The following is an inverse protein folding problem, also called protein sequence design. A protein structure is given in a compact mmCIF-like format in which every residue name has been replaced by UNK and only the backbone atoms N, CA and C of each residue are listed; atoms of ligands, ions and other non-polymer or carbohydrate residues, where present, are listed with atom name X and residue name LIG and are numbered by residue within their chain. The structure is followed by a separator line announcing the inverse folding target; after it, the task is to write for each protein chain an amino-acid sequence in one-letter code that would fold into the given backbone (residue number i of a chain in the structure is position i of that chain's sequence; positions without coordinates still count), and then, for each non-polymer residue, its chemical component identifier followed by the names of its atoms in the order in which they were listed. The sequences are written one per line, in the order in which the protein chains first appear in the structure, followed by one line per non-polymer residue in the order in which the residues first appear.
data_IF_039409903019
#
_entry.id   IF_039409903019
#
_cell.length_a   1.000
_cell.length_b   1.000
_cell.length_c   1.000
_cell.angle_alpha   90.00
_cell.angle_beta   90.00
_cell.angle_gamma   90.00
#
_symmetry.space_group_name_H-M   'P 1'
#
loop_
_entity.id
_entity.type
_entity.pdbx_description
1 polymer ?
#
# COMPACT_ATOMS: atom_id res chain seq x y z
N UNK A 1 7.80 65.65 -74.23
CA UNK A 1 8.24 64.88 -73.17
C UNK A 1 8.93 65.78 -72.37
N UNK A 2 8.94 66.50 -71.71
CA UNK A 2 9.49 67.04 -70.78
C UNK A 2 10.33 66.04 -69.83
N UNK A 3 12.44 66.78 -69.69
CA UNK A 3 13.86 66.20 -68.83
C UNK A 3 12.56 65.33 -68.00
N UNK A 4 11.89 66.41 -67.05
CA UNK A 4 11.49 65.66 -65.83
C UNK A 4 10.62 64.67 -65.56
N UNK A 5 9.89 64.18 -66.80
CA UNK A 5 8.77 63.03 -67.05
C UNK A 5 10.00 61.97 -67.48
N UNK A 6 10.81 61.83 -68.64
CA UNK A 6 11.73 60.71 -68.53
C UNK A 6 12.86 60.54 -67.79
N UNK A 7 13.17 61.22 -66.78
CA UNK A 7 14.18 60.88 -65.14
C UNK A 7 12.99 59.93 -63.98
N UNK A 8 11.55 60.42 -64.05
CA UNK A 8 10.66 59.89 -63.45
C UNK A 8 10.49 58.49 -64.00
N UNK A 9 10.59 58.03 -65.30
CA UNK A 9 10.48 57.02 -65.68
C UNK A 9 11.28 56.38 -65.85
N UNK A 10 13.03 56.53 -65.66
CA UNK A 10 13.95 56.03 -65.78
C UNK A 10 14.33 55.48 -64.21
N UNK A 11 13.36 56.40 -63.18
CA UNK A 11 13.93 55.83 -62.06
C UNK A 11 12.79 54.56 -61.59
N UNK A 12 11.38 54.88 -62.02
CA UNK A 12 10.38 53.54 -61.91
C UNK A 12 10.91 52.43 -62.89
N UNK A 13 11.89 52.66 -63.86
CA UNK A 13 12.22 51.31 -64.61
C UNK A 13 13.46 50.45 -63.88
N UNK A 14 14.31 52.55 -62.87
CA UNK A 14 15.33 51.35 -62.00
C UNK A 14 14.47 51.04 -60.82
N UNK A 15 13.70 51.14 -60.42
CA UNK A 15 12.68 51.14 -59.16
C UNK A 15 12.07 49.53 -59.40
N UNK A 16 11.79 49.70 -60.53
CA UNK A 16 11.50 48.13 -61.38
C UNK A 16 12.15 46.69 -61.79
N UNK A 17 13.71 47.38 -61.85
CA UNK A 17 14.52 46.14 -61.98
C UNK A 17 15.20 46.04 -60.76
N UNK A 18 14.54 45.63 -59.89
CA UNK A 18 15.54 44.34 -59.08
C UNK A 18 15.70 43.61 -59.81
N UNK A 19 17.15 43.43 -59.74
CA UNK A 19 17.81 42.21 -60.80
C UNK A 19 17.25 40.71 -59.99
N UNK A 20 17.07 39.63 -60.81
CA UNK A 20 16.78 38.79 -60.29
C UNK A 20 17.09 38.44 -59.58
N UNK A 21 19.07 38.27 -59.29
CA UNK A 21 19.44 37.80 -57.85
C UNK A 21 19.12 38.68 -56.48
N UNK A 22 18.72 40.07 -56.90
CA UNK A 22 18.32 40.73 -55.60
C UNK A 22 16.84 40.70 -55.07
N UNK A 23 15.79 39.84 -55.98
CA UNK A 23 14.58 39.21 -55.66
C UNK A 23 15.20 37.69 -54.94
N UNK A 24 15.73 36.85 -55.89
CA UNK A 24 16.43 35.62 -54.87
C UNK A 24 16.78 35.86 -53.82
N UNK A 25 18.06 37.12 -53.09
CA UNK A 25 18.33 36.95 -52.14
C UNK A 25 17.32 37.35 -51.03
N UNK A 26 16.44 38.43 -51.63
CA UNK A 26 15.66 39.09 -50.74
C UNK A 26 14.50 38.08 -50.60
N UNK A 27 13.87 36.90 -51.09
CA UNK A 27 13.27 35.85 -50.91
C UNK A 27 14.44 34.89 -50.12
N UNK A 28 15.30 34.09 -50.12
CA UNK A 28 16.69 33.64 -49.52
C UNK A 28 16.55 34.40 -47.69
N UNK A 29 16.63 35.82 -48.05
CA UNK A 29 16.32 36.37 -46.59
C UNK A 29 15.44 36.25 -45.78
N UNK A 30 14.21 36.43 -46.32
CA UNK A 30 12.87 36.01 -46.15
C UNK A 30 12.85 34.65 -45.27
N UNK A 31 13.07 33.61 -46.06
CA UNK A 31 13.27 31.80 -45.64
C UNK A 31 13.87 31.97 -44.53
N UNK A 32 15.54 32.38 -44.84
CA UNK A 32 16.35 32.23 -43.16
C UNK A 32 15.60 33.09 -42.04
N UNK A 33 15.01 34.32 -42.24
CA UNK A 33 14.43 34.75 -41.03
C UNK A 33 12.98 34.05 -40.30
N UNK A 34 12.44 33.87 -41.70
CA UNK A 34 11.52 32.53 -41.15
C UNK A 34 11.52 31.43 -40.28
N UNK A 35 12.78 30.92 -40.73
CA UNK A 35 13.46 29.39 -40.49
C UNK A 35 13.82 29.61 -39.27
N UNK A 36 14.65 30.66 -38.35
CA UNK A 36 15.61 31.11 -37.67
C UNK A 36 14.05 31.59 -36.42
N UNK A 37 13.13 32.73 -37.00
CA UNK A 37 11.95 32.39 -36.23
C UNK A 37 11.29 31.31 -35.57
N UNK A 38 11.03 29.95 -36.75
CA UNK A 38 10.31 28.80 -36.57
C UNK A 38 11.81 28.38 -34.89
N UNK A 39 12.74 28.17 -35.73
CA UNK A 39 13.73 27.68 -34.52
C UNK A 39 13.77 28.65 -33.37
N UNK A 40 13.96 29.75 -33.17
CA UNK A 40 13.99 30.09 -31.75
C UNK A 40 12.53 29.96 -31.27
N UNK A 41 11.19 29.62 -31.34
CA UNK A 41 9.66 29.13 -31.65
C UNK A 41 9.85 28.20 -30.45
N UNK A 42 10.67 26.99 -31.16
CA UNK A 42 10.73 25.93 -31.59
C UNK A 42 11.78 25.23 -29.79
N UNK A 43 12.84 26.35 -30.00
CA UNK A 43 13.43 26.45 -28.71
C UNK A 43 13.14 26.84 -27.53
N UNK A 44 11.97 27.91 -27.42
CA UNK A 44 10.92 28.39 -26.47
C UNK A 44 10.32 27.44 -25.97
N UNK A 45 9.30 26.70 -27.13
CA UNK A 45 8.52 25.79 -26.61
C UNK A 45 9.25 24.52 -25.64
N UNK A 46 10.60 24.25 -26.31
CA UNK A 46 11.30 23.13 -25.47
C UNK A 46 11.61 23.26 -23.92
N UNK A 47 12.09 24.62 -24.14
CA UNK A 47 12.67 25.18 -23.00
C UNK A 47 11.33 25.27 -21.34
N UNK A 48 10.18 25.86 -22.07
CA UNK A 48 8.72 25.54 -21.50
C UNK A 48 8.45 24.17 -21.20
N UNK A 49 8.70 23.54 -21.59
CA UNK A 49 8.51 22.07 -21.58
C UNK A 49 9.32 21.50 -20.85
N UNK A 50 10.90 21.79 -20.69
CA UNK A 50 11.74 21.05 -19.64
C UNK A 50 11.39 21.57 -18.42
N UNK A 51 11.17 22.93 -18.22
CA UNK A 51 10.36 23.55 -17.08
C UNK A 51 9.27 23.20 -16.14
N UNK A 52 8.35 23.23 -17.23
CA UNK A 52 6.79 22.34 -16.70
C UNK A 52 7.53 20.68 -16.01
N UNK A 53 8.73 19.98 -16.73
CA UNK A 53 9.19 18.65 -16.35
C UNK A 53 9.55 18.59 -15.08
N UNK A 54 10.40 19.94 -14.99
CA UNK A 54 11.36 19.88 -13.80
C UNK A 54 10.66 19.95 -12.83
N UNK A 55 9.73 20.83 -13.22
CA UNK A 55 8.66 21.51 -11.60
C UNK A 55 7.51 20.29 -11.33
N UNK A 56 7.20 19.86 -12.33
CA UNK A 56 6.03 18.67 -12.13
C UNK A 56 6.53 17.17 -10.91
N UNK A 57 8.08 17.26 -11.93
CA UNK A 57 8.75 16.09 -11.00
C UNK A 57 9.27 16.41 -9.78
N UNK A 58 9.52 17.70 -9.28
CA UNK A 58 10.02 18.57 -8.18
C UNK A 58 8.58 18.74 -7.34
N UNK A 59 7.13 18.26 -7.63
CA UNK A 59 6.14 18.55 -6.77
C UNK A 59 5.84 17.35 -6.51
N UNK A 60 5.96 16.35 -7.54
CA UNK A 60 5.57 14.77 -7.03
C UNK A 60 6.73 14.46 -6.15
N UNK A 61 8.00 14.91 -6.13
CA UNK A 61 9.28 14.28 -5.63
C UNK A 61 8.72 14.87 -3.99
N UNK A 62 8.47 16.03 -3.96
CA UNK A 62 7.97 16.79 -2.44
C UNK A 62 7.19 16.56 -1.82
N UNK A 63 6.59 15.42 -2.78
CA UNK A 63 5.70 14.33 -1.23
C UNK A 63 4.23 15.50 -0.96
N UNK A 64 4.30 16.80 -1.24
CA UNK A 64 3.16 17.71 -1.08
C UNK A 64 1.73 16.98 -1.50
N UNK A 65 1.95 16.76 -3.10
CA UNK A 65 0.30 15.99 -2.94
C UNK A 65 -0.27 14.95 -2.20
N UNK A 66 0.74 13.91 -2.32
CA UNK A 66 0.84 12.68 -1.17
C UNK A 66 0.24 13.07 0.03
N UNK A 67 0.71 14.30 0.78
CA UNK A 67 0.20 14.82 2.05
C UNK A 67 -1.16 15.76 2.09
N UNK A 68 -1.01 16.35 1.02
CA UNK A 68 -2.92 17.13 0.91
C UNK A 68 -4.30 16.43 -0.15
N UNK A 69 -3.95 14.92 -0.45
CA UNK A 69 -4.78 14.18 -1.35
C UNK A 69 -5.14 13.16 -0.01
N UNK A 70 -6.58 13.44 0.31
CA UNK A 70 -7.61 12.72 1.37
C UNK A 70 -7.38 11.55 0.90
N UNK A 71 -7.16 10.40 1.04
CA UNK A 71 -7.16 8.97 0.69
C UNK A 71 -8.39 8.28 1.38
N UNK A 72 -8.42 8.29 2.38
CA UNK A 72 -9.76 8.20 3.11
C UNK A 72 -10.38 8.93 4.56
N UNK A 73 -11.65 8.88 5.12
CA UNK A 73 -12.10 9.69 5.80
C UNK A 73 -12.55 8.71 6.74
N UNK A 74 -12.80 8.81 8.12
CA UNK A 74 -12.91 8.04 9.50
C UNK A 74 -13.18 9.09 10.45
N UNK A 75 -14.96 8.95 10.43
CA UNK A 75 -15.41 10.02 11.36
C UNK A 75 -14.94 11.03 10.74
N UNK A 76 -14.40 12.82 11.71
CA UNK A 76 -14.65 13.29 11.39
C UNK A 76 -13.00 13.63 10.64
N UNK A 77 -11.88 12.89 10.82
CA UNK A 77 -10.48 12.61 10.50
C UNK A 77 -10.54 12.22 8.86
N UNK A 78 -9.57 13.42 8.30
CA UNK A 78 -8.82 12.99 7.25
C UNK A 78 -7.50 12.79 6.98
N UNK A 79 -7.51 11.20 6.60
CA UNK A 79 -6.33 10.58 6.15
C UNK A 79 -6.15 10.80 5.06
N UNK A 80 -4.64 11.22 4.98
CA UNK A 80 -3.82 11.68 3.69
C UNK A 80 -3.46 10.31 2.82
N UNK A 81 -2.95 10.54 1.60
CA UNK A 81 -2.17 9.75 0.93
C UNK A 81 -0.81 8.76 1.56
N UNK A 82 -0.54 10.44 2.25
CA UNK A 82 0.82 9.97 3.58
C UNK A 82 0.40 8.96 4.14
N UNK A 83 -0.25 9.63 5.40
CA UNK A 83 -0.65 8.46 6.35
C UNK A 83 -1.52 7.18 5.78
N UNK A 84 -2.37 7.23 5.02
CA UNK A 84 -2.48 5.94 4.74
C UNK A 84 -1.31 5.04 4.14
N UNK A 85 -0.21 5.33 3.77
CA UNK A 85 1.09 4.71 3.98
C UNK A 85 1.75 4.14 4.68
N UNK A 86 1.81 4.65 5.76
CA UNK A 86 2.16 4.22 6.75
C UNK A 86 1.45 2.95 7.38
N UNK A 87 0.05 2.93 6.87
CA UNK A 87 -0.83 2.03 7.65
C UNK A 87 -0.35 0.73 6.36
N UNK A 88 -0.23 0.99 5.18
CA UNK A 88 0.16 -0.05 4.13
C UNK A 88 1.12 -0.77 4.48
N UNK A 89 2.35 0.05 4.27
CA UNK A 89 3.39 -0.57 4.83
C UNK A 89 3.72 -1.31 6.47
N UNK A 90 3.12 -0.68 7.69
CA UNK A 90 2.70 -1.49 8.41
C UNK A 90 2.09 -2.97 8.36
N UNK A 91 0.51 -2.73 7.17
CA UNK A 91 0.22 -4.18 6.90
C UNK A 91 1.25 -5.12 6.42
N UNK A 92 2.02 -4.96 5.43
CA UNK A 92 3.31 -5.27 4.61
C UNK A 92 3.96 -6.29 6.41
N UNK A 93 4.57 -5.15 6.41
CA UNK A 93 5.34 -5.52 7.72
C UNK A 93 4.96 -6.15 9.03
N UNK A 94 3.71 -6.26 9.15
CA UNK A 94 2.42 -7.42 9.90
C UNK A 94 2.87 -8.84 9.04
N UNK A 95 2.78 -8.74 7.89
CA UNK A 95 2.67 -9.62 7.12
C UNK A 95 3.74 -10.32 6.79
N UNK A 96 4.64 -10.00 6.84
CA UNK A 96 6.01 -10.41 6.69
C UNK A 96 6.57 -11.28 7.84
N UNK A 97 6.02 -10.16 8.87
CA UNK A 97 7.04 -10.59 10.31
C UNK A 97 6.09 -12.24 10.99
N UNK A 98 4.84 -12.12 10.77
CA UNK A 98 3.75 -13.63 11.40
C UNK A 98 4.01 -14.45 10.09
N UNK A 99 4.28 -14.08 8.54
CA UNK A 99 3.88 -15.35 7.76
C UNK A 99 5.01 -14.95 6.53
N UNK A 100 6.36 -14.75 6.79
CA UNK A 100 6.92 -14.22 5.41
C UNK A 100 7.88 -15.37 5.55
N UNK A 101 7.93 -16.23 6.12
CA UNK A 101 8.63 -18.12 5.80
C UNK A 101 7.28 -18.46 5.16
N UNK A 102 6.10 -18.26 4.94
CA UNK A 102 4.78 -18.77 4.69
C UNK A 102 4.54 -18.23 2.84
N UNK A 103 5.32 -17.04 2.72
CA UNK A 103 4.22 -15.96 1.84
C UNK A 103 4.57 -16.83 0.55
N UNK A 104 5.52 -17.60 -0.03
CA UNK A 104 5.37 -18.39 -0.99
C UNK A 104 4.11 -19.39 -1.22
N UNK A 105 4.15 -19.86 0.16
CA UNK A 105 2.83 -20.81 0.24
C UNK A 105 1.79 -20.68 -0.16
N UNK A 106 1.42 -19.00 0.33
CA UNK A 106 -0.19 -18.53 0.35
C UNK A 106 0.32 -17.34 -0.72
N UNK A 107 1.17 -17.63 -1.92
CA UNK A 107 1.02 -17.41 -3.40
C UNK A 107 1.48 -16.24 -3.60
N UNK A 108 2.59 -15.41 -2.18
CA UNK A 108 3.33 -14.19 -2.65
C UNK A 108 4.73 -14.41 -2.86
N UNK A 109 4.93 -13.30 -3.83
CA UNK A 109 6.37 -13.70 -4.40
C UNK A 109 6.99 -12.67 -4.48
N UNK A 110 7.79 -12.39 -3.18
CA UNK A 110 8.32 -11.14 -2.97
C UNK A 110 9.15 -10.95 -3.79
N UNK A 111 9.38 -10.96 -5.06
CA UNK A 111 10.30 -10.79 -6.22
C UNK A 111 9.57 -9.84 -7.11
N UNK A 112 8.05 -9.79 -7.13
CA UNK A 112 7.60 -9.07 -8.16
C UNK A 112 6.60 -8.25 -7.53
N UNK A 113 5.98 -7.55 -8.08
CA UNK A 113 5.33 -6.14 -8.01
C UNK A 113 3.67 -6.66 -6.70
N UNK A 114 3.03 -6.57 -6.27
CA UNK A 114 1.91 -6.68 -5.35
C UNK A 114 0.67 -6.54 -6.39
N UNK A 115 0.75 -5.40 -6.98
CA UNK A 115 0.04 -5.41 -7.79
C UNK A 115 -0.25 -6.22 -8.88
N UNK A 116 0.42 -6.60 -9.47
CA UNK A 116 0.41 -8.02 -10.59
C UNK A 116 0.37 -9.11 -10.17
N UNK A 117 -0.07 -9.69 -8.83
CA UNK A 117 -0.12 -11.24 -7.98
C UNK A 117 -1.85 -11.09 -7.64
N UNK A 118 -2.11 -11.67 -8.27
CA UNK A 118 -3.79 -11.71 -7.97
C UNK A 118 -4.01 -13.09 -6.98
N UNK A 119 -4.24 -12.77 -6.25
CA UNK A 119 -4.77 -13.75 -4.64
C UNK A 119 -6.30 -14.50 -4.83
N UNK A 120 -6.78 -13.54 -5.81
CA UNK A 120 -8.23 -14.12 -6.19
C UNK A 120 -8.54 -13.64 -7.09
N UNK A 121 -9.01 -14.67 -7.98
CA UNK A 121 -9.16 -14.72 -10.00
C UNK A 121 -10.43 -14.53 -10.20
N UNK A 122 -11.66 -14.93 -8.96
CA UNK A 122 -12.83 -14.35 -9.47
C UNK A 122 -13.39 -12.78 -9.24
N UNK A 123 -12.08 -12.56 -8.49
CA UNK A 123 -12.59 -10.86 -8.04
C UNK A 123 -11.63 -10.08 -8.47
N UNK A 124 -10.28 -10.55 -9.45
CA UNK A 124 -8.97 -9.93 -9.55
C UNK A 124 -8.40 -9.39 -8.45
N UNK A 125 -8.77 -9.69 -7.22
CA UNK A 125 -8.15 -8.90 -6.23
C UNK A 125 -6.65 -9.27 -5.84
N UNK A 126 -5.74 -8.18 -5.94
CA UNK A 126 -4.21 -8.73 -6.01
C UNK A 126 -4.11 -8.72 -4.08
N UNK A 127 -2.22 -8.75 -4.06
CA UNK A 127 -1.95 -8.76 -2.74
C UNK A 127 -1.99 -7.00 -2.53
N UNK A 128 -1.38 -6.05 -3.45
CA UNK A 128 -1.51 -4.54 -3.25
C UNK A 128 -2.64 -4.35 -2.32
N UNK A 129 -4.25 -4.69 -2.82
CA UNK A 129 -5.67 -4.57 -3.18
C UNK A 129 -5.65 -5.04 -1.49
N UNK A 130 -5.23 -6.14 -1.05
CA UNK A 130 -5.47 -6.71 0.42
C UNK A 130 -4.72 -5.99 1.23
N UNK A 131 -3.49 -5.85 0.79
CA UNK A 131 -2.55 -5.05 2.10
C UNK A 131 -3.42 -3.57 2.09
N UNK A 132 -4.02 -2.89 1.09
CA UNK A 132 -4.58 -1.79 1.32
C UNK A 132 -5.82 -1.90 1.74
N UNK A 133 -6.40 -2.91 1.50
CA UNK A 133 -8.25 -2.89 2.40
C UNK A 133 -7.46 -3.10 4.20
N UNK A 134 -6.18 -3.94 4.15
CA UNK A 134 -6.47 -4.07 5.71
C UNK A 134 -5.28 -2.56 6.43
N UNK A 135 -4.93 -2.10 5.32
CA UNK A 135 -4.24 -0.91 6.37
C UNK A 135 -5.70 0.32 6.27
N UNK A 136 -6.76 0.42 5.77
CA UNK A 136 -8.04 1.09 5.20
C UNK A 136 -8.68 0.69 6.90
N UNK A 137 -8.50 -0.86 7.10
CA UNK A 137 -9.07 -1.22 8.47
C UNK A 137 -8.70 -0.86 9.46
N UNK A 138 -7.48 -0.87 9.62
CA UNK A 138 -6.37 -0.51 10.57
C UNK A 138 -6.42 0.79 10.85
N UNK A 139 -6.60 1.93 9.79
CA UNK A 139 -6.86 3.06 10.22
C UNK A 139 -8.01 3.27 10.57
N UNK A 140 -9.39 2.60 10.40
CA UNK A 140 -10.48 2.81 10.48
C UNK A 140 -10.85 2.15 12.40
N UNK A 141 -9.73 1.22 12.90
CA UNK A 141 -9.53 1.01 14.19
C UNK A 141 -8.90 1.56 14.61
N UNK A 142 -7.85 2.52 14.60
CA UNK A 142 -6.81 2.75 15.14
C UNK A 142 -7.88 4.92 15.44
N UNK A 143 -8.36 4.92 14.15
CA UNK A 143 -8.79 6.47 14.75
C UNK A 143 -10.08 6.61 15.52
N UNK A 144 -11.12 5.38 14.96
CA UNK A 144 -11.71 4.93 15.98
C UNK A 144 -12.07 4.67 17.61
N UNK A 145 -10.74 4.31 18.05
CA UNK A 145 -10.42 3.86 19.33
C UNK A 145 -9.72 5.17 19.66
N UNK A 146 -8.96 6.17 18.98
CA UNK A 146 -8.48 7.35 19.11
C UNK A 146 -9.68 7.90 19.38
N UNK A 147 -10.70 8.20 18.72
CA UNK A 147 -12.21 8.76 19.34
C UNK A 147 -12.14 8.71 20.62
N UNK A 148 -12.48 7.40 21.13
CA UNK A 148 -12.93 6.16 22.24
C UNK A 148 -12.39 7.16 23.09
N UNK A 149 -10.60 6.84 23.23
CA UNK A 149 -9.91 7.40 24.17
C UNK A 149 -10.02 8.96 24.44
N UNK A 150 -10.50 10.07 23.73
CA UNK A 150 -10.55 11.35 23.43
C UNK A 150 -11.85 11.60 24.40
N UNK A 151 -12.80 10.95 23.97
CA UNK A 151 -14.48 10.86 24.37
C UNK A 151 -14.16 10.49 26.10
N UNK A 152 -13.44 9.22 26.42
CA UNK A 152 -13.10 9.31 27.48
C UNK A 152 -12.44 9.88 28.65
N UNK A 153 -11.66 10.95 28.01
CA UNK A 153 -10.35 11.98 28.50
C UNK A 153 -9.49 11.40 28.77
N UNK A 154 -9.06 10.18 28.28
CA UNK A 154 -8.12 9.02 28.32
C UNK A 154 -6.74 9.94 27.25
N UNK A 155 -5.64 10.08 27.80
CA UNK A 155 -4.25 10.98 27.35
C UNK A 155 -3.03 10.39 27.09
N UNK A 156 -2.05 9.94 26.42
CA UNK A 156 -0.61 9.13 26.57
C UNK A 156 -0.11 9.83 28.39
N UNK A 157 0.81 8.82 28.99
CA UNK A 157 1.56 9.45 29.87
C UNK A 157 2.59 10.31 29.21
N UNK A 158 3.86 11.25 30.26
CA UNK A 158 4.58 11.78 29.77
C UNK A 158 5.84 10.81 29.40
N UNK A 159 6.23 9.82 29.94
CA UNK A 159 6.72 8.78 29.85
C UNK A 159 6.54 7.49 28.27
N UNK A 160 5.47 7.81 28.28
CA UNK A 160 4.88 7.25 26.42
C UNK A 160 5.18 8.00 25.67
N UNK A 161 4.87 9.75 25.73
CA UNK A 161 5.61 10.26 25.06
C UNK A 161 6.72 10.37 24.78
N UNK A 162 7.38 10.57 25.56
CA UNK A 162 9.01 10.47 25.76
C UNK A 162 9.72 9.35 24.84
N UNK A 163 8.90 8.19 25.05
CA UNK A 163 9.23 6.97 24.30
C UNK A 163 9.11 7.24 23.04
N UNK A 164 8.06 7.77 22.63
CA UNK A 164 7.47 8.44 20.99
C UNK A 164 8.59 9.23 20.31
N UNK A 165 9.31 9.86 21.36
CA UNK A 165 10.41 11.05 21.55
C UNK A 165 11.83 10.32 20.69
N UNK A 166 11.97 9.71 21.73
CA UNK A 166 13.05 8.68 21.49
C UNK A 166 12.90 7.98 20.50
N UNK A 167 12.03 6.86 20.09
CA UNK A 167 11.78 5.94 18.58
C UNK A 167 12.15 7.32 16.97
N UNK A 168 11.64 8.67 17.57
CA UNK A 168 11.33 9.20 16.12
C UNK A 168 13.41 10.12 16.35
N UNK A 169 13.87 10.20 17.28
CA UNK A 169 15.27 10.40 17.49
C UNK A 169 16.02 9.15 16.95
N UNK A 170 15.95 7.49 17.27
CA UNK A 170 16.53 6.84 16.90
C UNK A 170 16.49 6.60 15.51
N UNK A 171 15.18 6.78 14.75
CA UNK A 171 15.18 6.76 13.11
C UNK A 171 16.71 7.69 12.47
N UNK A 172 17.09 8.85 13.00
CA UNK A 172 18.46 9.44 12.49
C UNK A 172 19.53 8.55 12.48
N UNK A 173 19.62 7.65 13.82
CA UNK A 173 20.58 6.43 14.05
C UNK A 173 20.67 5.58 12.79
N UNK A 174 18.81 4.58 12.73
CA UNK A 174 18.89 3.70 11.75
C UNK A 174 19.02 4.28 10.20
N UNK A 175 18.57 5.88 9.81
CA UNK A 175 18.64 6.44 8.62
C UNK A 175 20.59 6.03 8.21
N UNK A 176 21.67 6.39 9.28
CA UNK A 176 22.91 6.77 9.17
C UNK A 176 23.00 4.87 8.89
N UNK A 177 22.67 4.22 9.65
CA UNK A 177 23.15 2.76 10.04
C UNK A 177 22.37 2.12 7.98
N UNK A 178 21.49 2.29 7.59
CA UNK A 178 21.47 1.79 6.20
C UNK A 178 21.79 2.57 5.42
N UNK A 179 22.49 3.88 5.40
CA UNK A 179 23.39 4.39 4.11
C UNK A 179 22.85 5.55 3.30
N UNK A 180 21.46 6.25 4.70
CA UNK A 180 20.28 7.38 3.98
C UNK A 180 21.09 8.28 4.28
N UNK A 181 21.33 9.26 3.20
CA UNK A 181 21.47 10.90 3.89
C UNK A 181 20.94 11.51 5.07
N UNK A 182 19.44 11.75 5.23
CA UNK A 182 18.66 12.04 6.09
C UNK A 182 17.69 11.31 6.86
N UNK A 183 16.84 11.45 7.67
CA UNK A 183 15.51 10.31 8.38
C UNK A 183 14.62 11.08 7.37
N UNK A 184 14.71 12.06 6.54
CA UNK A 184 13.39 11.87 5.46
C UNK A 184 13.71 11.39 4.15
N UNK A 185 14.96 11.02 3.97
CA UNK A 185 15.29 10.01 2.68
C UNK A 185 15.00 8.88 3.39
N UNK A 186 15.10 8.59 4.34
CA UNK A 186 15.21 7.31 4.88
C UNK A 186 13.39 6.73 4.75
N UNK A 187 13.02 7.70 5.25
CA UNK A 187 11.66 7.72 5.55
C UNK A 187 10.18 7.61 4.72
N UNK A 188 10.97 8.32 3.32
CA UNK A 188 10.51 8.26 1.90
C UNK A 188 10.79 6.99 1.14
N UNK A 189 12.11 5.98 1.44
CA UNK A 189 12.84 5.08 1.11
C UNK A 189 11.55 4.06 1.33
N UNK A 190 10.95 4.31 2.67
CA UNK A 190 10.20 2.97 3.24
C UNK A 190 8.83 3.67 3.23
N UNK A 191 8.47 4.48 3.59
CA UNK A 191 6.87 5.02 3.39
C UNK A 191 6.28 5.56 1.84
N UNK A 192 7.14 5.71 1.31
CA UNK A 192 6.89 7.04 -0.12
C UNK A 192 7.05 8.64 -0.42
N UNK A 193 6.99 9.46 -0.85
CA UNK A 193 7.50 10.78 -1.03
C UNK A 193 6.43 11.88 -0.22
N UNK A 194 5.54 11.23 0.29
CA UNK A 194 4.31 12.19 1.40
C UNK A 194 5.40 11.50 3.09
N UNK A 195 6.02 11.24 3.38
CA UNK A 195 6.62 10.79 4.14
C UNK A 195 7.57 12.00 5.24
N UNK A 196 7.40 12.06 5.95
CA UNK A 196 8.23 13.31 7.09
C UNK A 196 8.65 12.91 8.57
N UNK A 197 9.02 13.33 9.20
CA UNK A 197 9.76 13.26 10.42
C UNK A 197 8.11 13.48 11.23
N UNK A 198 7.53 15.05 10.97
CA UNK A 198 6.45 15.08 11.98
C UNK A 198 4.92 13.77 11.37
N UNK A 199 4.51 13.81 10.35
CA UNK A 199 3.94 13.13 9.94
C UNK A 199 3.61 11.79 10.21
N UNK A 200 5.28 11.04 10.38
CA UNK A 200 5.09 10.01 10.86
C UNK A 200 5.71 9.96 12.97
N UNK A 201 5.52 10.77 12.91
CA UNK A 201 5.54 11.11 14.66
C UNK A 201 4.04 11.29 14.62
N UNK A 202 2.88 12.12 13.92
CA UNK A 202 1.43 11.84 14.45
C UNK A 202 1.04 10.44 14.25
N UNK A 203 1.12 9.55 13.24
CA UNK A 203 1.07 8.67 13.04
C UNK A 203 1.41 7.36 14.32
N UNK A 204 2.49 7.27 14.79
CA UNK A 204 3.16 6.78 15.88
C UNK A 204 2.12 7.02 17.50
N UNK A 205 1.87 8.21 17.38
CA UNK A 205 1.49 9.06 17.79
C UNK A 205 -0.15 8.60 18.60
N UNK A 206 -0.68 8.73 17.10
CA UNK A 206 -2.19 8.23 17.45
C UNK A 206 -2.40 6.37 17.18
N UNK A 207 -1.59 5.70 17.08
CA UNK A 207 -1.59 4.55 17.23
C UNK A 207 -1.16 4.06 18.90
N UNK A 208 -0.52 5.01 19.25
CA UNK A 208 -0.06 4.59 20.54
C UNK A 208 -0.98 4.98 21.54
N UNK A 209 -1.74 6.14 21.28
CA UNK A 209 -2.61 6.24 22.20
C UNK A 209 -3.87 5.43 21.72
N UNK A 210 -4.48 4.96 20.63
CA UNK A 210 -5.29 3.73 20.55
C UNK A 210 -4.74 2.49 21.20
N UNK A 211 -3.54 2.05 20.99
CA UNK A 211 -3.69 0.71 21.75
C UNK A 211 -3.05 1.03 23.19
N UNK A 212 -2.64 2.01 23.85
CA UNK A 212 -2.83 2.20 25.41
C UNK A 212 -4.02 2.23 25.94
N UNK A 213 -5.47 3.58 25.17
CA UNK A 213 -6.56 3.00 25.49
C UNK A 213 -7.45 1.90 25.31
N UNK A 214 -7.26 1.07 24.20
CA UNK A 214 -7.95 -0.57 24.37
C UNK A 214 -7.49 -1.33 25.46
N UNK A 215 -5.68 -1.37 25.78
CA UNK A 215 -5.58 -1.88 26.86
C UNK A 215 -5.75 -1.78 28.14
N UNK A 216 -6.19 -0.29 28.66
CA UNK A 216 -6.49 0.17 29.66
C UNK A 216 -8.10 -0.39 29.72
N UNK A 217 -8.97 -0.08 28.41
CA UNK A 217 -10.20 -0.39 28.44
C UNK A 217 -10.38 -2.24 28.69
N UNK A 218 -9.59 -3.06 28.52
CA UNK A 218 -9.65 -4.19 28.24
C UNK A 218 -9.45 -4.91 29.63
N UNK A 219 -8.35 -4.04 30.21
CA UNK A 219 -7.79 -4.12 32.02
C UNK A 219 -8.84 -3.99 32.47
N UNK A 220 -9.96 -3.12 32.22
CA UNK A 220 -10.58 -2.52 33.26
C UNK A 220 -12.18 -3.65 33.27
N UNK A 221 -11.99 -4.49 32.39
CA UNK A 221 -13.84 -5.28 32.25
C UNK A 221 -13.07 -6.40 33.13
N UNK A 222 -14.54 -6.61 34.09
CA UNK A 222 -14.77 -7.49 34.74
C UNK A 222 -15.85 -8.41 34.11
N UNK A 223 -15.70 -9.86 34.05
CA UNK A 223 -16.73 -10.90 33.41
C UNK A 223 -17.27 -11.68 34.95
N UNK A 224 -18.75 -11.93 35.19
CA UNK A 224 -18.89 -12.56 36.22
C UNK A 224 -19.32 -14.57 35.35
N UNK A 225 -19.07 -15.34 36.56
CA UNK A 225 -18.96 -16.38 36.23
C UNK A 225 -19.97 -16.75 34.94
N UNK A 226 -21.42 -15.92 35.22
CA UNK A 226 -22.54 -15.95 34.35
C UNK A 226 -22.17 -15.44 32.74
N UNK A 227 -21.59 -15.01 32.86
CA UNK A 227 -21.16 -14.22 31.70
C UNK A 227 -19.84 -14.85 31.05
N UNK A 228 -19.29 -15.50 31.49
CA UNK A 228 -18.50 -16.75 30.94
C UNK A 228 -18.64 -18.24 31.03
N UNK A 229 -19.66 -18.51 31.34
CA UNK A 229 -20.78 -19.56 31.06
C UNK A 229 -21.77 -19.08 29.58
N UNK A 230 -21.68 -18.19 29.80
CA UNK A 230 -22.84 -17.93 28.58
C UNK A 230 -22.08 -17.84 26.83
N UNK A 231 -20.73 -17.05 27.54
CA UNK A 231 -20.25 -16.97 26.23
C UNK A 231 -19.32 -18.32 25.88
N UNK A 232 -19.13 -19.24 26.34
CA UNK A 232 -18.99 -20.59 26.55
C UNK A 232 -19.89 -21.55 25.73
N UNK A 233 -21.26 -21.47 26.43
CA UNK A 233 -22.63 -22.28 25.71
C UNK A 233 -22.46 -21.98 24.78
N UNK A 234 -22.57 -19.99 24.31
CA UNK A 234 -22.75 -19.90 22.74
C UNK A 234 -21.81 -20.37 21.65
N UNK A 235 -20.32 -20.59 22.18
CA UNK A 235 -19.46 -20.80 21.65
C UNK A 235 -18.52 -22.35 22.09
N UNK A 236 -19.41 -22.78 22.27
CA UNK A 236 -18.52 -24.28 22.81
C UNK A 236 -17.68 -24.66 21.88
N UNK A 237 -17.40 -25.15 21.15
CA UNK A 237 -16.63 -25.54 20.10
C UNK A 237 -15.35 -24.69 20.12
N UNK A 238 -15.33 -23.26 20.18
CA UNK A 238 -14.10 -22.56 20.30
C UNK A 238 -13.51 -22.13 21.78
N UNK A 239 -14.30 -22.68 22.94
CA UNK A 239 -13.90 -22.92 24.06
C UNK A 239 -13.67 -24.23 24.80
N UNK A 240 -14.09 -25.47 24.39
CA UNK A 240 -13.89 -26.64 25.01
C UNK A 240 -13.22 -27.45 23.92
N UNK A 241 -11.90 -28.22 24.84
CA UNK A 241 -10.75 -29.00 24.55
C UNK A 241 -11.95 -30.26 24.45
N UNK A 242 -11.69 -31.13 23.15
CA UNK A 242 -11.86 -32.58 23.40
C UNK A 242 -10.86 -33.69 23.08
N UNK A 243 -10.74 -34.48 23.94
CA UNK A 243 -10.11 -35.29 24.01
C UNK A 243 -10.79 -36.55 22.92
N UNK A 244 -9.92 -37.43 21.75
CA UNK A 244 -10.27 -38.15 21.05
C UNK A 244 -9.25 -39.54 21.07
N UNK A 245 -9.50 -40.08 20.62
CA UNK A 245 -8.75 -41.36 20.40
C UNK A 245 -9.29 -42.35 19.31
N UNK A 246 -7.82 -42.02 18.08
CA UNK A 246 -7.53 -42.24 16.48
C UNK A 246 -7.04 -43.98 16.64
N UNK A 247 -7.78 -44.72 15.90
CA UNK A 247 -7.59 -45.69 15.68
C UNK A 247 -7.65 -45.89 14.40
N UNK A 248 -6.11 -46.45 13.85
CA UNK A 248 -6.00 -46.78 12.76
C UNK A 248 -6.51 -47.89 12.02
N UNK A 249 -7.02 -48.42 11.00
CA UNK A 249 -7.61 -49.99 10.70
C UNK A 249 -7.19 -49.63 9.03
N UNK A 250 -5.85 -50.62 8.44
CA UNK A 250 -5.31 -50.69 7.55
C UNK A 250 -6.39 -51.59 7.07
N UNK A 251 -6.51 -51.19 5.85
CA UNK A 251 -7.82 -52.00 5.16
C UNK A 251 -7.24 -53.12 4.49
N UNK A 252 -5.39 -53.48 4.00
CA UNK A 252 -5.07 -54.31 3.75
C UNK A 252 -5.18 -56.03 4.78
N UNK A 253 -5.38 -55.18 6.14
CA UNK A 253 -5.65 -56.56 7.09
C UNK A 253 -7.05 -56.76 6.75
N UNK A 254 -7.81 -56.83 6.17
CA UNK A 254 -9.56 -56.99 5.58
C UNK A 254 -9.66 -57.38 4.20
N UNK A 255 -8.16 -57.43 3.21
CA UNK A 255 -8.70 -58.30 2.21
C UNK A 255 -8.83 -59.54 2.87
N UNK A 256 -9.66 -59.94 1.75
CA UNK A 256 -9.83 -61.67 1.85
C UNK A 256 -8.58 -61.90 0.39
N UNK A 257 -8.28 -63.44 1.35
CA UNK A 257 -7.66 -64.05 0.69
C UNK A 257 -8.03 -64.54 -0.78
N UNK A 258 -9.51 -64.57 -1.00
CA UNK A 258 -10.52 -65.44 -1.95
C UNK A 258 -11.44 -64.60 -2.03
N UNK A 259 -12.36 -64.66 -3.00
CA UNK A 259 -13.68 -64.37 -3.24
C UNK A 259 -14.76 -64.62 -2.01
N UNK A 260 -14.43 -65.64 -1.49
CA UNK A 260 -15.72 -66.26 -0.78
C UNK A 260 -15.26 -66.32 0.74
N UNK A 261 -14.37 -65.05 0.60
CA UNK A 261 -13.79 -65.00 2.22
C UNK A 261 -14.51 -63.07 2.38
N UNK A 262 -15.05 -62.41 1.52
CA UNK A 262 -15.22 -61.49 1.30
C UNK A 262 -16.75 -60.82 2.66
N UNK A 263 -17.30 -61.64 2.62
CA UNK A 263 -18.12 -61.32 3.96
C UNK A 263 -17.53 -61.61 5.02
N UNK A 264 -16.53 -62.31 5.58
CA UNK A 264 -16.20 -63.05 6.96
C UNK A 264 -15.11 -61.30 6.94
N UNK A 265 -14.34 -60.84 5.98
CA UNK A 265 -13.76 -59.50 6.12
C UNK A 265 -14.40 -58.56 6.77
N UNK A 266 -15.60 -58.54 5.67
CA UNK A 266 -16.68 -57.10 5.97
C UNK A 266 -17.32 -57.43 7.31
N UNK A 267 -17.45 -58.51 7.91
CA UNK A 267 -17.77 -59.10 9.50
C UNK A 267 -16.55 -58.30 10.09
N UNK A 268 -15.22 -59.13 9.92
CA UNK A 268 -14.55 -59.07 10.99
C UNK A 268 -14.25 -57.04 11.26
N UNK A 269 -14.33 -56.35 9.98
CA UNK A 269 -14.00 -55.10 9.68
C UNK A 269 -15.16 -54.30 10.89
N UNK A 270 -16.30 -54.83 10.24
CA UNK A 270 -17.74 -54.22 11.25
C UNK A 270 -17.03 -54.69 13.05
N UNK A 271 -16.99 -55.88 13.19
CA UNK A 271 -16.81 -56.03 14.80
C UNK A 271 -16.03 -55.03 15.25
N UNK A 272 -14.65 -54.96 14.55
CA UNK A 272 -13.21 -54.25 14.66
C UNK A 272 -13.88 -52.45 15.01
N UNK A 273 -15.04 -52.08 14.26
CA UNK A 273 -15.17 -50.96 14.25
C UNK A 273 -16.24 -50.61 15.46
N UNK A 274 -16.86 -51.75 16.30
CA UNK A 274 -17.89 -51.47 17.13
C UNK A 274 -17.14 -51.88 18.67
N UNK A 275 -15.77 -52.49 18.21
CA UNK A 275 -14.79 -52.41 19.35
C UNK A 275 -14.21 -51.43 19.41
N UNK A 276 -13.56 -50.81 18.29
CA UNK A 276 -13.34 -49.12 18.58
C UNK A 276 -14.44 -48.14 19.44
N UNK A 277 -15.42 -48.49 18.92
CA UNK A 277 -16.53 -47.85 19.42
C UNK A 277 -16.98 -47.81 20.71
N UNK A 278 -17.01 -48.78 21.17
CA UNK A 278 -16.86 -48.98 22.35
C UNK A 278 -15.84 -48.54 23.32
N UNK A 279 -14.69 -48.96 23.07
CA UNK A 279 -13.18 -48.56 23.60
C UNK A 279 -12.93 -46.86 23.46
N UNK A 280 -14.05 -46.33 22.82
CA UNK A 280 -14.13 -44.90 22.90
C UNK A 280 -15.13 -44.05 23.95
N UNK A 281 -15.72 -45.20 24.03
CA UNK A 281 -17.00 -44.57 25.52
C UNK A 281 -16.11 -44.18 26.48
N UNK A 282 -16.74 -42.66 26.88
CA UNK A 282 -16.20 -42.54 28.41
C UNK A 282 -16.86 -42.97 29.33
N UNK A 283 -16.07 -43.47 30.18
CA UNK A 283 -16.32 -44.35 31.51
C UNK A 283 -17.01 -43.46 32.05
N UNK A 284 -18.68 -44.24 32.12
CA UNK A 284 -19.41 -43.48 32.93
C UNK A 284 -19.05 -42.85 34.43
#
# INVERSE_FOLDING_TARGET
MSASSKKKLRNEQQTAKMTEKQVAEQKEAKKLTLYTTIFVVVLAVMVVFAIAIGVTRSISNSGVRERNTVALTVGDHEISNAELSYFYMSAINNFNSNYGNYAAMMGLDTSKPLDEQVINNDTGLTWADDFLNTAKDNARSVYAMADAAEAAGFTLSEDELAEIDTSISNMKMYATLYGYSSTKDFLKAQYGSGATEESYKQYVTVNALANAYYNSYSSSLTYTDADLRAAESENYDKYSSFTYNTYYLAASKFQAEDEDDSDKAVKAAEEAAKAAEQAAAPAA
#
